data_IF_839223000536
#
_entry.id   IF_839223000536
#
_cell.length_a   1.000
_cell.length_b   1.000
_cell.length_c   1.000
_cell.angle_alpha   90.00
_cell.angle_beta   90.00
_cell.angle_gamma   90.00
#
_symmetry.space_group_name_H-M   'P 1'
#
loop_
_entity.id
_entity.type
_entity.pdbx_description
1 polymer ?
#
# COMPACT_ATOMS: atom_id res chain seq x y z
N UNK A 1 2.96 -14.34 22.06
CA UNK A 1 3.65 -15.31 20.59
C UNK A 1 4.51 -14.02 20.81
N UNK A 2 5.90 -14.82 20.27
CA UNK A 2 7.12 -13.59 19.97
C UNK A 2 6.38 -13.09 18.65
N UNK A 3 6.85 -11.90 18.63
CA UNK A 3 6.48 -11.03 17.26
C UNK A 3 7.93 -10.59 16.76
N UNK A 4 8.08 -10.82 15.32
CA UNK A 4 9.14 -9.84 14.83
C UNK A 4 8.26 -8.93 13.35
N UNK A 5 8.41 -7.87 13.59
CA UNK A 5 7.55 -7.01 12.67
C UNK A 5 8.07 -6.88 11.29
N UNK A 6 7.48 -6.93 10.00
CA UNK A 6 7.96 -7.22 9.20
C UNK A 6 7.14 -6.36 7.81
N UNK A 7 8.26 -5.51 6.90
CA UNK A 7 7.60 -4.54 5.97
C UNK A 7 7.48 -6.00 4.50
N UNK A 8 5.98 -5.52 4.01
CA UNK A 8 5.74 -5.81 2.63
C UNK A 8 5.62 -5.04 1.95
N UNK A 9 6.10 -5.23 0.65
CA UNK A 9 6.25 -4.22 -0.60
C UNK A 9 5.63 -4.83 -1.49
N UNK A 10 4.84 -4.14 -2.65
CA UNK A 10 4.33 -5.17 -3.14
C UNK A 10 3.90 -3.76 -4.47
N UNK A 11 4.93 -3.31 -5.07
CA UNK A 11 4.36 -2.02 -5.93
C UNK A 11 3.52 -2.19 -7.13
N UNK A 12 2.72 -0.94 -7.30
CA UNK A 12 1.92 -0.47 -7.93
C UNK A 12 2.54 -0.18 -9.27
N UNK A 13 1.90 -0.18 -10.64
CA UNK A 13 2.08 0.65 -11.83
C UNK A 13 3.29 0.34 -12.31
N UNK A 14 3.95 -1.02 -12.43
CA UNK A 14 4.86 -1.58 -12.72
C UNK A 14 4.78 -2.99 -13.47
N UNK A 15 3.79 -3.33 -13.47
CA UNK A 15 3.11 -5.27 -14.37
C UNK A 15 2.41 -5.71 -13.39
N UNK A 16 1.46 -6.34 -13.97
CA UNK A 16 0.57 -7.24 -13.52
C UNK A 16 0.56 -8.55 -12.16
N UNK A 17 1.86 -8.98 -13.44
CA UNK A 17 2.65 -10.06 -12.85
C UNK A 17 2.99 -10.53 -11.48
N UNK A 18 3.47 -9.04 -10.79
CA UNK A 18 4.38 -8.72 -9.86
C UNK A 18 3.50 -8.63 -8.73
N UNK A 19 1.86 -8.38 -8.77
CA UNK A 19 0.93 -8.11 -7.78
C UNK A 19 0.32 -6.53 -8.16
N UNK A 20 -0.34 -6.03 -9.22
CA UNK A 20 -0.48 -5.00 -9.47
C UNK A 20 -1.94 -4.33 -9.53
N UNK A 21 -2.03 -5.74 -8.63
CA UNK A 21 -4.19 -5.42 -8.90
C UNK A 21 -4.13 -4.72 -7.02
N UNK A 22 -5.04 -3.82 -6.58
CA UNK A 22 -5.19 -3.46 -5.81
C UNK A 22 -5.94 -4.43 -4.86
N UNK A 23 -5.21 -4.94 -3.81
CA UNK A 23 -5.89 -6.32 -3.01
C UNK A 23 -5.66 -8.06 -3.60
N UNK A 24 -5.05 -7.68 -4.16
CA UNK A 24 -4.42 -9.08 -4.69
C UNK A 24 -3.75 -9.51 -3.89
N UNK A 25 -2.74 -8.90 -3.07
CA UNK A 25 -2.07 -9.35 -2.38
C UNK A 25 -1.84 -9.50 -0.82
N UNK A 26 -3.30 -9.35 -0.60
CA UNK A 26 -4.05 -9.89 0.62
C UNK A 26 -4.15 -10.83 1.62
N UNK A 27 -4.27 -12.16 0.93
CA UNK A 27 -3.84 -13.71 0.93
C UNK A 27 -2.11 -13.75 1.21
N UNK A 28 -1.67 -12.81 1.00
CA UNK A 28 -0.24 -12.76 0.89
C UNK A 28 -0.01 -11.95 2.11
N UNK A 29 -0.23 -10.99 2.42
CA UNK A 29 -0.51 -10.34 3.86
C UNK A 29 -1.01 -10.96 4.81
N UNK A 30 -1.86 -11.68 4.72
CA UNK A 30 -2.80 -12.41 5.97
C UNK A 30 -1.70 -14.14 6.54
N UNK A 31 -1.05 -14.37 5.31
CA UNK A 31 -0.11 -15.52 4.97
C UNK A 31 1.01 -14.64 6.48
N UNK A 32 1.53 -14.10 5.55
CA UNK A 32 3.04 -13.01 6.15
C UNK A 32 2.85 -12.41 7.41
N UNK A 33 1.68 -12.15 8.20
CA UNK A 33 1.16 -11.75 9.51
C UNK A 33 1.14 -12.74 10.11
N UNK A 34 0.37 -14.04 9.69
CA UNK A 34 0.89 -14.77 10.50
C UNK A 34 2.28 -15.65 10.64
N UNK A 35 2.81 -15.17 9.65
CA UNK A 35 4.17 -15.56 10.38
C UNK A 35 5.27 -15.02 11.02
N UNK A 36 5.30 -13.55 11.09
CA UNK A 36 5.55 -12.85 11.58
C UNK A 36 5.10 -11.96 12.95
N UNK A 37 4.07 -12.46 13.23
CA UNK A 37 2.99 -12.18 14.30
C UNK A 37 2.64 -10.54 14.17
N UNK A 38 3.63 -9.46 13.12
CA UNK A 38 2.52 -8.10 12.99
C UNK A 38 3.52 -7.88 11.62
N UNK A 39 2.78 -7.35 10.39
CA UNK A 39 2.96 -7.29 9.65
C UNK A 39 2.57 -5.69 9.08
N UNK A 40 3.33 -4.75 8.51
CA UNK A 40 3.35 -2.95 8.10
C UNK A 40 3.40 -3.52 6.32
N UNK A 41 2.54 -2.93 6.08
CA UNK A 41 2.05 -2.96 4.40
C UNK A 41 1.61 -1.81 4.01
N UNK A 42 1.28 -1.57 2.46
CA UNK A 42 0.49 -0.22 2.22
C UNK A 42 -0.90 -0.59 1.49
N UNK A 43 -1.82 0.70 1.58
CA UNK A 43 -2.94 0.23 0.44
C UNK A 43 -3.42 -0.46 -0.79
N UNK A 44 -2.14 -0.33 -1.87
CA UNK A 44 -2.23 -1.54 -2.51
C UNK A 44 -2.24 -3.02 -2.43
N UNK A 45 -1.33 -3.22 -1.75
CA UNK A 45 -2.08 -4.78 -1.20
C UNK A 45 -3.40 -5.09 -0.20
N UNK A 46 -3.45 -3.76 0.32
CA UNK A 46 -4.78 -4.50 1.11
C UNK A 46 -6.33 -4.19 0.45
N UNK A 47 -5.90 -2.53 -0.68
CA UNK A 47 -7.01 -2.36 -1.08
C UNK A 47 -7.95 -3.20 -2.26
N UNK A 48 -8.98 -3.79 -2.08
CA UNK A 48 -9.65 -4.18 -3.02
C UNK A 48 -11.23 -4.04 -3.03
N UNK A 49 -11.53 -4.43 -4.48
CA UNK A 49 -13.39 -4.02 -4.30
C UNK A 49 -14.05 -4.58 -3.03
N UNK A 50 -13.57 -5.50 -2.58
CA UNK A 50 -13.89 -6.81 -1.42
C UNK A 50 -13.90 -5.77 -0.56
N UNK A 51 -14.93 -6.22 0.71
CA UNK A 51 -14.75 -5.80 2.17
C UNK A 51 -14.37 -6.81 2.65
N UNK A 52 -12.73 -6.51 2.59
CA UNK A 52 -11.72 -7.58 3.68
C UNK A 52 -12.13 -7.74 5.36
N UNK A 53 -11.97 -8.56 6.07
CA UNK A 53 -11.61 -9.05 7.30
C UNK A 53 -10.48 -8.16 8.12
N UNK A 54 -11.28 -7.38 8.68
CA UNK A 54 -9.78 -6.80 9.68
C UNK A 54 -8.72 -7.85 10.02
N UNK A 55 -7.83 -7.92 9.85
CA UNK A 55 -6.49 -8.78 11.09
C UNK A 55 -5.75 -7.49 11.91
N UNK A 56 -5.56 -8.08 13.26
CA UNK A 56 -4.79 -6.96 14.15
C UNK A 56 -3.56 -6.96 14.27
N UNK A 57 -2.88 -8.12 13.42
CA UNK A 57 -1.48 -8.21 12.94
C UNK A 57 -0.87 -6.98 12.20
N UNK A 58 -1.95 -6.56 11.12
CA UNK A 58 -1.60 -5.63 9.44
C UNK A 58 -1.79 -4.09 9.97
N UNK A 59 -0.80 -3.95 9.63
CA UNK A 59 -0.82 -2.12 10.01
C UNK A 59 -0.84 -1.37 8.45
N UNK A 60 -2.03 -0.72 8.22
CA UNK A 60 -1.89 -0.15 7.15
C UNK A 60 -1.37 1.47 7.11
N UNK A 61 -0.54 1.33 6.58
CA UNK A 61 0.51 2.20 6.29
C UNK A 61 0.38 3.18 4.56
N UNK A 62 0.23 4.16 4.45
CA UNK A 62 0.49 5.09 3.17
C UNK A 62 1.62 4.88 2.51
N UNK A 63 2.09 4.77 1.34
CA UNK A 63 3.46 4.42 1.01
C UNK A 63 4.72 5.66 1.07
N UNK A 64 4.24 6.44 1.47
CA UNK A 64 5.21 7.72 1.94
C UNK A 64 5.57 7.72 3.53
N UNK A 65 4.94 7.19 4.02
CA UNK A 65 4.52 6.99 5.45
C UNK A 65 5.44 5.61 6.07
N UNK A 66 5.00 4.71 4.53
CA UNK A 66 5.92 3.72 4.59
C UNK A 66 7.27 3.70 4.45
N UNK A 67 8.03 4.53 3.99
CA UNK A 67 9.44 4.49 3.27
C UNK A 67 10.06 5.27 4.62
N UNK A 68 9.39 6.28 5.75
CA UNK A 68 9.57 7.40 6.63
C UNK A 68 9.51 6.19 7.66
N UNK A 69 9.01 5.21 8.04
CA UNK A 69 9.00 4.39 8.90
C UNK A 69 10.24 2.97 8.86
N UNK A 70 10.47 3.05 7.35
CA UNK A 70 11.95 1.97 6.94
C UNK A 70 12.92 2.83 7.27
N UNK A 71 12.91 4.14 7.00
CA UNK A 71 14.42 4.91 7.50
C UNK A 71 14.48 5.30 9.11
N UNK A 72 13.10 4.71 9.81
CA UNK A 72 13.04 4.56 11.38
C UNK A 72 13.35 5.93 11.95
N UNK A 73 12.26 6.90 11.15
CA UNK A 73 11.99 8.36 11.28
C UNK A 73 10.35 8.71 11.93
N UNK A 74 9.94 7.83 11.93
CA UNK A 74 8.45 7.46 12.53
C UNK A 74 7.96 5.78 13.06
N UNK A 75 7.19 6.31 13.92
CA UNK A 75 7.18 5.05 14.20
C UNK A 75 5.13 4.91 14.46
N UNK A 76 4.87 3.99 14.51
CA UNK A 76 3.19 3.47 14.18
C UNK A 76 2.32 3.03 15.36
N UNK A 77 1.48 4.28 16.05
CA UNK A 77 0.68 3.63 17.21
C UNK A 77 -1.03 3.19 16.58
N UNK A 78 -0.89 2.01 17.49
CA UNK A 78 -2.36 1.28 17.17
C UNK A 78 -3.25 2.28 17.48
N UNK A 79 -4.31 2.99 16.84
CA UNK A 79 -5.63 3.16 17.27
C UNK A 79 -7.26 2.47 17.17
N UNK A 80 -7.82 2.25 17.98
CA UNK A 80 -9.40 1.25 17.63
C UNK A 80 -10.04 1.93 16.74
N UNK A 81 -10.25 3.29 15.75
CA UNK A 81 -10.85 3.79 15.32
C UNK A 81 -10.44 5.47 14.82
N UNK A 82 -10.23 5.17 13.53
CA UNK A 82 -9.96 6.97 13.49
C UNK A 82 -11.17 7.83 12.95
N UNK A 83 -11.03 8.81 12.90
CA UNK A 83 -11.95 9.72 12.50
C UNK A 83 -11.65 10.47 11.25
N UNK A 84 -12.54 9.51 10.06
CA UNK A 84 -12.06 10.00 8.93
C UNK A 84 -13.06 11.30 7.89
N UNK A 85 -12.24 11.83 7.20
CA UNK A 85 -12.99 13.14 6.66
C UNK A 85 -12.67 12.63 5.36
N UNK A 86 -13.48 13.02 4.44
CA UNK A 86 -13.01 12.76 2.74
C UNK A 86 -13.15 13.54 1.93
N UNK A 87 -12.02 14.11 1.14
CA UNK A 87 -11.93 15.28 -0.16
C UNK A 87 -11.95 14.39 -1.51
N UNK A 88 -13.08 15.42 -1.87
CA UNK A 88 -13.40 15.18 -3.37
C UNK A 88 -13.41 16.50 -4.38
N UNK A 89 -12.56 15.39 -5.19
CA UNK A 89 -12.03 16.83 -6.52
C UNK A 89 -13.73 17.53 -7.01
N UNK A 90 -12.95 18.63 -6.93
CA UNK A 90 -14.46 19.55 -7.56
C UNK A 90 -14.22 18.89 -9.36
N UNK A 91 -13.75 18.47 -9.91
CA UNK A 91 -14.07 17.77 -10.90
C UNK A 91 -15.25 16.46 -11.25
N UNK A 92 -15.48 16.43 -10.42
CA UNK A 92 -16.51 15.41 -9.96
C UNK A 92 -17.74 15.29 -9.70
N UNK A 93 -18.76 15.22 -11.01
CA UNK A 93 -20.28 15.06 -11.87
C UNK A 93 -20.94 14.83 -10.45
N UNK A 94 -22.08 15.54 -10.81
CA UNK A 94 -23.07 15.71 -9.55
C UNK A 94 -23.27 14.14 -8.98
N UNK A 95 -23.87 13.40 -10.46
CA UNK A 95 -24.34 11.96 -9.96
C UNK A 95 -23.04 11.24 -9.95
N UNK A 96 -21.85 11.25 -9.90
CA UNK A 96 -20.85 10.86 -9.63
C UNK A 96 -20.41 10.93 -7.94
N UNK A 97 -20.33 12.19 -7.41
CA UNK A 97 -20.52 12.47 -6.17
C UNK A 97 -21.75 12.04 -5.09
N UNK A 98 -22.65 11.88 -6.01
CA UNK A 98 -23.68 11.44 -4.87
C UNK A 98 -23.69 9.89 -4.59
N UNK A 99 -23.00 9.51 -6.17
CA UNK A 99 -23.10 7.97 -5.35
C UNK A 99 -21.59 7.86 -4.52
N UNK A 100 -20.91 8.31 -4.81
CA UNK A 100 -19.70 7.92 -3.40
C UNK A 100 -20.24 8.39 -2.12
N UNK A 101 -21.14 9.19 -1.97
CA UNK A 101 -21.47 9.97 -0.70
C UNK A 101 -22.90 8.98 -0.01
N UNK A 102 -23.34 8.28 -1.18
CA UNK A 102 -24.24 6.76 -0.83
C UNK A 102 -23.45 5.71 0.09
N UNK A 103 -21.97 5.35 -0.57
CA UNK A 103 -20.95 4.18 -0.48
C UNK A 103 -20.59 4.70 0.89
N UNK A 104 -20.46 6.03 1.18
CA UNK A 104 -19.95 6.32 2.50
C UNK A 104 -20.71 6.21 3.10
N UNK A 105 -22.59 6.65 3.25
CA UNK A 105 -23.32 6.61 4.44
C UNK A 105 -23.67 5.19 4.69
N UNK A 106 -23.29 4.39 3.68
CA UNK A 106 -23.68 2.57 3.71
C UNK A 106 -22.30 2.17 4.36
N UNK A 107 -21.10 2.69 4.34
CA UNK A 107 -19.60 2.44 5.36
C UNK A 107 -20.41 2.20 7.11
N UNK A 108 -21.19 3.37 6.91
CA UNK A 108 -20.75 3.92 8.51
C UNK A 108 -22.42 3.18 8.57
N UNK A 109 -23.22 2.87 7.70
CA UNK A 109 -24.40 2.25 8.37
C UNK A 109 -24.26 0.89 8.53
N UNK A 110 -23.37 -0.21 7.50
CA UNK A 110 -23.18 -1.30 7.63
C UNK A 110 -21.56 -1.56 8.50
N UNK A 111 -21.11 -1.11 8.73
CA UNK A 111 -19.32 -1.19 8.80
C UNK A 111 -18.84 -0.49 10.27
N UNK A 112 -20.13 0.52 10.73
CA UNK A 112 -19.83 1.12 11.72
C UNK A 112 -18.49 2.80 11.83
N UNK A 113 -18.04 2.80 10.93
CA UNK A 113 -16.73 3.58 10.38
C UNK A 113 -17.20 5.07 10.56
N UNK A 114 -16.28 5.63 11.24
CA UNK A 114 -16.73 6.93 11.72
C UNK A 114 -16.01 7.99 10.76
N UNK A 115 -17.05 8.25 9.83
CA UNK A 115 -16.70 9.13 8.82
C UNK A 115 -17.65 10.56 9.29
N UNK A 116 -16.82 11.53 9.55
CA UNK A 116 -17.33 12.95 10.18
C UNK A 116 -17.90 13.84 9.27
N UNK A 117 -17.08 13.87 8.16
CA UNK A 117 -17.30 14.61 7.24
C UNK A 117 -16.73 14.83 5.77
N UNK A 118 -16.89 15.67 4.86
CA UNK A 118 -16.19 15.93 3.85
C UNK A 118 -16.14 17.10 3.32
N UNK A 119 -15.17 17.54 2.43
CA UNK A 119 -15.15 18.45 1.48
C UNK A 119 -14.43 18.11 0.27
N UNK A 120 -15.16 19.69 -0.60
CA UNK A 120 -15.49 19.23 -2.53
C UNK A 120 -13.64 20.62 -2.40
N UNK A 121 -13.00 20.10 -2.96
CA UNK A 121 -11.72 20.87 -3.39
C UNK A 121 -11.66 22.41 -3.99
N UNK A 122 -11.53 23.60 -3.84
CA UNK A 122 -11.79 24.88 -4.61
C UNK A 122 -11.62 24.66 -5.94
N UNK A 123 -10.80 24.16 -6.39
CA UNK A 123 -10.64 23.85 -7.76
C UNK A 123 -10.40 22.37 -8.61
N UNK A 124 -10.59 22.00 -9.31
CA UNK A 124 -9.74 21.21 -9.89
C UNK A 124 -8.84 20.44 -9.62
N UNK A 125 -9.00 19.41 -9.38
CA UNK A 125 -7.36 18.55 -8.81
C UNK A 125 -5.86 18.24 -10.55
N UNK A 126 -6.59 18.57 -11.44
CA UNK A 126 -5.84 18.42 -12.59
C UNK A 126 -5.28 17.06 -12.62
N UNK A 127 -5.43 15.91 -12.40
CA UNK A 127 -4.81 14.87 -12.48
C UNK A 127 -4.37 14.96 -14.64
N UNK A 128 -3.08 14.42 -14.49
CA UNK A 128 -2.20 14.20 -15.82
C UNK A 128 -1.69 13.07 -15.73
N UNK A 129 -2.18 11.54 -16.25
CA UNK A 129 -0.94 10.63 -16.72
C UNK A 129 -0.49 10.66 -17.60
N UNK A 130 1.24 10.28 -17.17
CA UNK A 130 1.73 10.62 -18.08
C UNK A 130 2.32 9.27 -19.11
N UNK A 131 2.48 9.42 -20.30
CA UNK A 131 2.53 8.72 -21.58
C UNK A 131 4.05 8.21 -21.40
N UNK A 132 4.91 7.55 -20.62
CA UNK A 132 6.09 7.23 -20.57
C UNK A 132 6.28 5.62 -21.10
N UNK A 133 7.26 5.80 -22.10
CA UNK A 133 7.94 4.43 -22.97
C UNK A 133 8.43 3.76 -22.38
N UNK A 134 8.54 3.91 -20.72
CA UNK A 134 9.28 3.36 -19.79
C UNK A 134 8.74 1.92 -19.19
N UNK A 135 7.21 1.55 -19.81
CA UNK A 135 6.67 0.56 -19.18
C UNK A 135 5.56 0.74 -17.74
N UNK A 136 6.01 2.13 -17.53
CA UNK A 136 5.76 2.56 -15.65
C UNK A 136 4.64 3.42 -15.66
N UNK A 137 3.48 3.09 -15.19
CA UNK A 137 2.67 3.91 -14.74
C UNK A 137 3.19 5.46 -14.09
N UNK A 138 3.06 6.28 -14.25
CA UNK A 138 3.52 7.60 -13.85
C UNK A 138 2.51 8.93 -13.90
N UNK A 139 2.72 10.04 -13.45
CA UNK A 139 1.80 11.34 -13.75
C UNK A 139 1.98 12.41 -12.54
N UNK A 140 1.14 13.59 -13.11
CA UNK A 140 1.17 14.49 -11.97
C UNK A 140 -0.15 15.26 -11.86
N UNK A 141 0.05 16.11 -10.16
CA UNK A 141 -1.27 16.91 -10.61
C UNK A 141 -0.84 18.13 -10.70
N UNK A 142 -1.78 19.25 -11.67
CA UNK A 142 -1.84 20.47 -11.90
C UNK A 142 -2.12 21.18 -10.69
N UNK A 143 -2.60 20.98 -9.87
CA UNK A 143 -3.16 22.08 -8.80
C UNK A 143 -3.47 21.28 -7.40
N UNK A 144 -1.81 20.75 -6.95
CA UNK A 144 -1.58 20.20 -5.81
C UNK A 144 -2.09 21.22 -4.21
N UNK A 145 -1.85 22.37 -4.02
CA UNK A 145 -2.47 22.86 -3.08
C UNK A 145 -3.90 23.20 -2.81
N UNK A 146 -4.33 22.80 -3.77
CA UNK A 146 -6.43 22.94 -3.89
C UNK A 146 -6.44 21.41 -2.54
N UNK A 147 -5.85 20.73 -3.22
CA UNK A 147 -5.98 19.25 -2.22
C UNK A 147 -5.54 19.75 -0.41
N UNK A 148 -3.93 20.17 -0.54
CA UNK A 148 -3.61 20.63 0.85
C UNK A 148 -4.21 21.21 1.79
N UNK A 149 -5.08 22.34 0.65
CA UNK A 149 -6.05 23.46 1.43
C UNK A 149 -7.40 22.48 1.95
N UNK A 150 -7.72 21.79 0.94
CA UNK A 150 -8.93 20.92 1.76
C UNK A 150 -8.88 20.00 3.08
N UNK A 151 -7.34 19.60 2.92
CA UNK A 151 -7.11 18.29 4.03
C UNK A 151 -6.80 19.23 5.05
N UNK A 152 -6.27 20.64 5.07
CA UNK A 152 -5.78 21.43 6.60
C UNK A 152 -7.02 21.59 7.08
N UNK A 153 -8.41 21.78 5.67
CA UNK A 153 -10.32 22.19 6.52
C UNK A 153 -10.35 21.28 6.92
N UNK A 154 -9.91 19.95 7.12
CA UNK A 154 -10.88 18.28 7.45
C UNK A 154 -9.89 18.47 9.06
N UNK A 155 -8.32 18.64 8.76
CA UNK A 155 -7.66 18.44 10.31
C UNK A 155 -7.88 19.44 11.46
N UNK A 156 -8.25 20.71 10.90
CA UNK A 156 -9.01 21.92 11.84
C UNK A 156 -10.64 21.37 12.61
N UNK A 157 -10.91 20.36 11.68
CA UNK A 157 -12.12 19.54 12.18
C UNK A 157 -11.95 18.78 13.55
N UNK A 158 -10.83 18.76 13.45
CA UNK A 158 -10.49 17.43 14.36
C UNK A 158 -10.36 16.18 13.36
N UNK A 159 -10.52 16.17 12.04
CA UNK A 159 -10.28 14.46 11.50
C UNK A 159 -9.00 14.04 11.78
N UNK A 160 -8.56 12.88 11.87
CA UNK A 160 -7.25 12.21 12.08
C UNK A 160 -6.89 11.49 10.74
N UNK A 161 -7.66 10.93 9.92
CA UNK A 161 -7.11 9.99 8.67
C UNK A 161 -8.09 10.85 7.49
N UNK A 162 -7.84 10.98 6.11
CA UNK A 162 -8.11 11.79 5.16
C UNK A 162 -7.98 10.48 4.05
N UNK A 163 -9.27 9.82 3.27
CA UNK A 163 -9.66 9.41 1.99
C UNK A 163 -10.05 10.67 0.78
N UNK A 164 -9.40 10.42 0.22
CA UNK A 164 -9.12 10.93 -1.14
C UNK A 164 -9.70 10.62 -2.05
N UNK A 165 -10.84 11.40 -2.84
CA UNK A 165 -11.39 10.73 -4.38
C UNK A 165 -11.30 11.95 -5.43
N UNK A 166 -10.49 11.48 -6.13
CA UNK A 166 -10.17 12.21 -7.72
C UNK A 166 -10.83 11.62 -8.82
N UNK A 167 -11.06 12.80 -10.04
CA UNK A 167 -11.68 12.40 -10.81
C UNK A 167 -10.43 12.45 -12.04
N UNK A 168 -10.01 11.29 -12.64
CA UNK A 168 -9.66 10.80 -13.94
C UNK A 168 -10.73 10.74 -14.89
N UNK A 169 -9.77 11.65 -15.66
CA UNK A 169 -10.20 11.73 -17.67
C UNK A 169 -10.91 10.38 -18.31
N UNK A 170 -11.64 10.73 -18.89
CA UNK A 170 -12.59 9.29 -19.48
C UNK A 170 -11.70 9.00 -21.09
N UNK A 171 -10.62 10.07 -21.19
CA UNK A 171 -9.25 9.60 -22.19
C UNK A 171 -8.25 8.64 -21.82
N UNK A 172 -8.36 8.10 -20.33
CA UNK A 172 -7.80 7.28 -20.88
C UNK A 172 -7.86 6.20 -21.77
N UNK A 173 -6.49 5.79 -22.19
CA UNK A 173 -6.00 4.17 -23.32
C UNK A 173 -6.77 3.52 -23.18
N UNK A 174 -7.71 3.34 -23.86
CA UNK A 174 -8.78 2.21 -23.39
C UNK A 174 -8.19 0.56 -23.82
N UNK A 175 -7.19 0.30 -24.45
CA UNK A 175 -6.11 -0.40 -24.65
C UNK A 175 -5.20 -1.14 -23.56
N UNK A 176 -4.65 0.20 -23.13
CA UNK A 176 -3.97 -0.13 -21.85
C UNK A 176 -5.06 -0.65 -20.80
N UNK A 177 -5.95 -0.59 -20.36
CA UNK A 177 -6.80 -0.61 -19.52
C UNK A 177 -7.76 -1.84 -19.82
N UNK A 178 -7.83 -2.39 -20.92
CA UNK A 178 -8.19 -3.57 -21.44
C UNK A 178 -7.29 -4.56 -20.96
N UNK A 179 -6.07 -4.32 -21.62
CA UNK A 179 -5.09 -5.57 -21.22
C UNK A 179 -4.68 -5.74 -19.81
N UNK A 180 -4.97 -4.60 -18.84
CA UNK A 180 -4.55 -4.65 -17.73
C UNK A 180 -5.61 -5.64 -16.88
N UNK A 181 -7.23 -5.40 -17.12
CA UNK A 181 -8.51 -6.14 -17.46
C UNK A 181 -8.31 -7.25 -17.66
N UNK A 182 -7.33 -7.70 -18.85
CA UNK A 182 -6.88 -9.32 -18.73
C UNK A 182 -5.55 -9.76 -18.29
N UNK A 183 -5.44 -8.97 -17.06
CA UNK A 183 -4.33 -9.33 -16.21
C UNK A 183 -2.77 -9.68 -16.95
N UNK A 184 -2.17 -8.34 -17.68
CA UNK A 184 -1.30 -7.98 -18.75
C UNK A 184 -1.48 -6.56 -18.07
N UNK A 185 0.12 -6.23 -18.77
CA UNK A 185 0.49 -4.58 -18.79
C UNK A 185 0.71 -3.79 -17.20
N UNK A 186 0.25 -2.87 -17.01
CA UNK A 186 0.28 -1.83 -15.87
C UNK A 186 -0.92 -1.82 -15.61
N UNK A 187 -1.33 -1.17 -14.37
CA UNK A 187 -2.14 -0.29 -14.19
C UNK A 187 -2.11 1.36 -14.21
N UNK A 188 -1.89 2.06 -15.44
CA UNK A 188 -1.95 3.04 -15.76
C UNK A 188 -2.00 4.33 -14.97
N UNK A 189 -3.51 4.27 -13.74
CA UNK A 189 -3.10 5.54 -13.01
C UNK A 189 -2.37 5.30 -11.60
N UNK A 190 -2.04 3.93 -11.57
CA UNK A 190 -1.72 3.87 -10.18
C UNK A 190 -0.49 5.03 -9.30
N UNK A 191 0.26 5.11 -10.90
CA UNK A 191 1.42 6.31 -10.33
C UNK A 191 1.07 7.24 -9.81
N UNK A 192 0.19 8.06 -10.49
CA UNK A 192 0.08 9.40 -9.96
C UNK A 192 -1.70 9.15 -8.83
N UNK A 193 -2.37 8.18 -8.91
CA UNK A 193 -2.75 7.40 -7.01
C UNK A 193 -1.66 8.04 -6.25
N UNK A 194 -0.25 7.49 -6.61
CA UNK A 194 0.51 6.77 -5.50
C UNK A 194 1.25 8.89 -5.20
N UNK A 195 1.19 9.65 -6.35
CA UNK A 195 1.81 10.62 -6.19
C UNK A 195 0.65 12.03 -5.18
N UNK A 196 -0.75 11.60 -5.30
CA UNK A 196 -1.54 12.26 -4.56
C UNK A 196 -2.16 11.89 -3.61
N UNK A 197 -1.61 10.37 -2.78
CA UNK A 197 -1.48 10.08 -1.46
C UNK A 197 -0.52 10.53 -0.82
N UNK A 198 0.75 10.18 -1.17
CA UNK A 198 2.23 11.02 -0.66
C UNK A 198 2.11 12.77 -0.59
N UNK A 199 1.32 13.37 -1.45
CA UNK A 199 1.67 14.67 -1.35
C UNK A 199 0.26 14.39 -0.19
N UNK A 200 -0.39 14.15 0.10
CA UNK A 200 -1.34 14.52 1.48
C UNK A 200 -0.85 13.86 3.12
N UNK A 201 -0.23 12.78 2.76
CA UNK A 201 0.75 11.92 3.54
C UNK A 201 1.61 12.81 4.17
N UNK A 202 2.37 13.74 2.98
CA UNK A 202 3.82 14.32 3.18
C UNK A 202 3.57 15.44 3.75
N UNK A 203 2.69 16.31 3.70
CA UNK A 203 2.10 17.60 4.04
C UNK A 203 1.30 17.91 5.06
N UNK A 204 0.51 17.04 5.50
CA UNK A 204 -0.54 16.72 6.68
C UNK A 204 -0.39 15.72 7.97
N UNK A 205 0.41 14.90 7.71
CA UNK A 205 1.17 14.03 8.52
C UNK A 205 0.30 13.04 9.45
N UNK A 206 -0.65 12.69 8.55
CA UNK A 206 -1.94 11.81 8.75
C UNK A 206 -2.15 11.02 8.04
N UNK A 207 -2.65 9.41 8.25
CA UNK A 207 -2.60 8.35 7.51
C UNK A 207 -4.20 8.98 6.53
N UNK A 208 -4.06 8.40 4.94
CA UNK A 208 -4.24 8.83 4.12
C UNK A 208 -4.30 7.75 3.00
N UNK A 209 -5.44 7.28 2.39
CA UNK A 209 -5.76 6.75 1.01
C UNK A 209 -6.30 6.93 -0.48
N UNK A 210 -5.89 7.14 -1.35
CA UNK A 210 -6.84 7.75 -2.65
C UNK A 210 -7.59 6.21 -3.56
N UNK A 211 -9.19 6.33 -3.43
CA UNK A 211 -9.76 5.86 -4.29
C UNK A 211 -10.03 6.45 -5.93
N UNK A 212 -9.88 6.32 -7.29
CA UNK A 212 -10.51 6.57 -8.26
C UNK A 212 -11.34 7.22 -8.24
N UNK A 213 -12.34 8.33 -8.79
CA UNK A 213 -13.54 8.88 -9.53
C UNK A 213 -13.78 8.35 -10.53
N UNK A 214 -14.33 6.85 -11.46
CA UNK A 214 -14.41 6.65 -12.50
C UNK A 214 -15.55 6.89 -13.00
N UNK A 215 -15.97 6.46 -14.30
CA UNK A 215 -17.13 6.57 -14.99
C UNK A 215 -17.29 4.81 -15.10
N UNK A 216 -18.20 4.16 -15.01
CA UNK A 216 -18.27 2.77 -15.17
C UNK A 216 -18.05 2.32 -15.89
N UNK A 217 -17.26 1.38 -16.19
CA UNK A 217 -16.81 0.37 -16.62
C UNK A 217 -17.31 -0.83 -17.54
N UNK A 218 -17.80 -0.97 -18.96
CA UNK A 218 -18.34 -1.95 -19.39
C UNK A 218 -18.01 -3.69 -19.22
N UNK A 219 -18.84 -4.45 -18.90
CA UNK A 219 -18.67 -5.52 -18.77
C UNK A 219 -18.11 -6.46 -19.66
N UNK A 220 -17.12 -7.29 -19.04
CA UNK A 220 -16.20 -8.06 -20.15
C UNK A 220 -16.31 -9.47 -19.64
N UNK A 221 -16.47 -10.66 -20.94
CA UNK A 221 -16.41 -11.57 -20.54
C UNK A 221 -15.38 -12.20 -20.12
N UNK A 222 -14.10 -11.80 -20.43
CA UNK A 222 -12.41 -12.37 -20.10
C UNK A 222 -11.78 -11.33 -19.39
N UNK A 223 -12.41 -11.30 -17.65
CA UNK A 223 -11.80 -10.44 -16.99
C UNK A 223 -11.36 -11.29 -16.06
N UNK A 224 -9.74 -11.03 -16.02
CA UNK A 224 -9.23 -11.58 -15.52
C UNK A 224 -9.46 -11.70 -13.76
N UNK A 225 -9.54 -12.54 -13.01
CA UNK A 225 -10.15 -12.78 -11.03
C UNK A 225 -9.34 -11.88 -10.18
N UNK A 226 -8.33 -11.17 -10.49
CA UNK A 226 -7.82 -10.02 -9.84
C UNK A 226 -8.32 -8.37 -9.96
N UNK A 227 -8.40 -8.69 -11.45
CA UNK A 227 -9.01 -7.33 -12.09
C UNK A 227 -10.65 -7.33 -11.24
N UNK A 228 -11.18 -8.32 -11.53
CA UNK A 228 -13.34 -8.49 -10.95
C UNK A 228 -12.90 -8.11 -9.67
N UNK A 229 -12.15 -9.00 -8.58
CA UNK A 229 -11.41 -8.37 -7.22
C UNK A 229 -11.57 -7.10 -7.36
N UNK A 230 -11.17 -5.85 -7.62
CA UNK A 230 -10.87 -4.54 -8.04
C UNK A 230 -12.20 -3.85 -8.40
N UNK A 231 -12.24 -4.45 -9.40
CA UNK A 231 -14.08 -4.36 -10.10
C UNK A 231 -14.96 -3.87 -9.36
N UNK A 232 -15.27 -5.19 -8.28
CA UNK A 232 -16.54 -5.26 -7.61
C UNK A 232 -17.23 -4.50 -6.91
N UNK A 233 -15.92 -3.38 -5.83
CA UNK A 233 -16.10 -2.03 -5.55
C UNK A 233 -16.24 -0.85 -5.84
N UNK A 234 -16.84 -0.98 -7.32
CA UNK A 234 -17.12 -0.10 -8.40
C UNK A 234 -16.28 1.50 -8.09
N UNK A 235 -16.92 1.63 -6.93
CA UNK A 235 -16.72 3.55 -6.11
C UNK A 235 -15.05 3.28 -5.69
N UNK A 236 -14.49 2.26 -5.09
CA UNK A 236 -12.82 1.80 -4.96
C UNK A 236 -13.04 2.07 -3.56
N UNK A 237 -13.65 3.28 -3.07
CA UNK A 237 -13.79 4.06 -1.85
C UNK A 237 -14.04 2.90 -0.29
N UNK A 238 -14.93 1.85 -0.97
CA UNK A 238 -15.17 1.20 0.95
C UNK A 238 -13.90 0.88 1.29
N UNK A 239 -13.03 -0.13 0.37
CA UNK A 239 -11.46 -0.33 1.01
C UNK A 239 -10.73 0.18 1.21
N UNK A 240 -10.71 1.71 0.70
CA UNK A 240 -10.19 2.31 1.43
C UNK A 240 -10.46 2.95 2.67
N UNK A 241 -11.93 3.25 3.21
CA UNK A 241 -12.60 3.54 3.97
C UNK A 241 -12.22 2.76 5.10
N UNK A 242 -12.23 0.99 4.46
CA UNK A 242 -11.76 0.11 5.43
C UNK A 242 -10.37 0.03 6.32
N UNK A 243 -9.53 0.23 5.45
CA UNK A 243 -8.14 0.43 5.25
C UNK A 243 -8.08 1.93 6.39
N UNK A 244 -8.59 2.56 6.26
CA UNK A 244 -7.99 3.96 7.08
C UNK A 244 -8.75 3.42 8.60
N UNK A 245 -10.19 2.54 8.44
CA UNK A 245 -10.88 3.33 9.47
C UNK A 245 -9.88 2.82 11.08
N UNK A 246 -8.80 2.11 10.86
CA UNK A 246 -7.36 1.56 11.91
C UNK A 246 -6.61 1.05 11.65
N UNK A 247 -6.26 2.66 10.48
CA UNK A 247 -4.74 3.10 10.19
C UNK A 247 -4.29 3.56 11.31
N UNK A 248 -3.24 3.23 11.74
CA UNK A 248 -2.07 4.05 12.68
C UNK A 248 -1.81 5.08 12.53
N UNK A 249 -1.91 5.91 13.74
CA UNK A 249 -1.10 7.13 14.14
C UNK A 249 0.46 7.03 13.47
N UNK A 250 0.76 7.93 13.01
CA UNK A 250 1.86 8.52 12.16
C UNK A 250 2.83 9.11 13.86
N UNK A 251 3.90 8.80 14.40
CA UNK A 251 4.83 9.71 15.46
C UNK A 251 6.14 9.64 14.78
N UNK A 252 5.86 11.33 14.75
CA UNK A 252 7.79 11.62 14.86
C UNK A 252 8.59 11.14 15.66
N UNK A 253 9.60 10.80 15.33
CA UNK A 253 10.69 9.80 16.34
C UNK A 253 12.00 11.06 16.57
N UNK A 254 12.80 11.27 17.34
CA UNK A 254 12.09 10.76 18.70
C UNK A 254 11.40 11.02 19.79
N UNK A 255 9.84 10.42 19.65
CA UNK A 255 8.90 10.74 20.80
C UNK A 255 8.56 10.38 21.97
N UNK A 256 9.32 10.04 23.49
CA UNK A 256 9.37 9.57 24.91
C UNK A 256 7.90 9.53 24.98
N UNK A 257 7.21 10.65 24.62
CA UNK A 257 6.18 10.80 25.58
C UNK A 257 4.81 9.63 24.84
N UNK A 258 4.60 9.13 23.52
CA UNK A 258 3.76 9.13 22.82
C UNK A 258 4.06 6.96 23.15
N UNK A 259 3.13 6.16 23.13
CA UNK A 259 3.17 5.02 23.23
C UNK A 259 3.22 4.36 21.82
N UNK A 260 4.07 3.99 21.61
CA UNK A 260 4.19 3.49 19.99
C UNK A 260 3.94 1.86 19.94
N UNK A 261 3.24 1.56 19.26
CA UNK A 261 2.93 -0.22 19.00
C UNK A 261 3.60 -0.71 18.49
N UNK A 262 4.19 -0.31 17.09
CA UNK A 262 5.48 -0.46 16.28
C UNK A 262 6.54 0.11 16.11
N UNK A 263 7.43 -0.21 16.69
CA UNK A 263 8.52 0.65 16.51
C UNK A 263 9.71 0.20 15.53
N UNK A 264 9.71 0.75 14.70
CA UNK A 264 10.93 0.78 13.22
C UNK A 264 11.97 0.00 13.72
N UNK A 265 12.57 0.31 14.88
CA UNK A 265 13.71 -0.61 15.47
C UNK A 265 13.24 -1.87 15.99
N UNK A 266 11.88 -2.55 15.76
CA UNK A 266 11.43 -4.27 15.81
C UNK A 266 11.78 -5.14 14.76
N UNK A 267 11.83 -3.49 13.49
CA UNK A 267 11.63 -4.14 12.24
C UNK A 267 12.87 -5.08 12.24
N UNK A 268 12.53 -6.74 11.55
CA UNK A 268 13.74 -7.37 11.32
C UNK A 268 13.99 -8.03 9.83
N UNK A 269 12.88 -7.75 8.72
CA UNK A 269 12.72 -7.96 7.47
C UNK A 269 12.00 -7.20 6.53
N UNK A 270 11.79 -6.96 5.56
CA UNK A 270 11.21 -6.37 4.26
C UNK A 270 11.03 -7.88 3.53
N UNK A 271 9.88 -8.13 2.83
CA UNK A 271 9.15 -8.72 2.36
C UNK A 271 9.19 -8.27 0.60
N UNK A 272 9.62 -8.62 -0.62
CA UNK A 272 9.89 -7.48 -1.68
C UNK A 272 9.60 -8.55 -3.17
N UNK A 273 8.81 -8.33 -4.43
CA UNK A 273 8.85 -8.57 -5.73
C UNK A 273 10.82 -8.62 -5.69
N UNK A 274 11.23 -9.89 -6.24
CA UNK A 274 12.62 -9.89 -6.39
C UNK A 274 13.09 -8.83 -7.95
N UNK A 275 12.05 -8.22 -8.62
CA UNK A 275 12.38 -7.47 -9.49
C UNK A 275 12.52 -6.04 -9.20
N UNK A 276 11.88 -5.59 -7.95
CA UNK A 276 11.54 -4.70 -7.44
C UNK A 276 12.46 -4.04 -5.74
N UNK A 277 13.85 -4.04 -6.06
CA UNK A 277 14.79 -3.92 -4.93
C UNK A 277 15.38 -2.17 -5.00
N UNK A 278 15.15 -1.84 -5.67
CA UNK A 278 15.00 -0.17 -5.52
C UNK A 278 14.32 0.77 -5.55
N UNK A 279 13.10 -0.05 -4.44
CA UNK A 279 12.30 1.46 -3.68
C UNK A 279 12.72 1.57 -2.39
N UNK A 280 12.22 2.84 -1.96
CA UNK A 280 13.03 3.27 -0.97
C UNK A 280 12.86 2.87 0.30
N UNK A 281 11.63 2.17 0.74
CA UNK A 281 11.63 1.45 1.79
C UNK A 281 12.51 0.32 1.81
N UNK A 282 13.04 -0.56 0.45
CA UNK A 282 14.14 -1.68 0.37
C UNK A 282 15.76 -1.14 0.76
N UNK A 283 15.67 0.08 0.25
CA UNK A 283 16.78 0.71 0.54
C UNK A 283 17.47 1.04 1.75
N UNK A 284 15.79 1.83 2.33
CA UNK A 284 16.60 2.06 3.90
C UNK A 284 16.64 0.53 5.34
N UNK A 285 15.82 -0.26 4.64
CA UNK A 285 15.96 -1.63 4.92
C UNK A 285 17.72 -1.81 4.89
N UNK A 286 18.21 -2.27 3.71
CA UNK A 286 19.70 -2.58 3.58
C UNK A 286 20.05 -1.39 4.37
N UNK A 287 20.14 -0.09 4.50
CA UNK A 287 21.24 0.60 4.80
C UNK A 287 21.18 0.27 6.77
N UNK A 288 20.13 -0.51 6.75
CA UNK A 288 19.62 -0.53 8.38
C UNK A 288 20.30 -1.68 8.53
N UNK A 289 20.82 -2.63 7.51
CA UNK A 289 21.35 -3.99 7.98
C UNK A 289 20.58 -4.91 8.45
N UNK A 290 19.00 -5.15 7.46
CA UNK A 290 17.49 -5.61 8.08
C UNK A 290 17.90 -6.76 7.00
N UNK A 291 17.04 -8.14 6.94
CA UNK A 291 16.78 -9.16 5.99
C UNK A 291 15.99 -8.53 4.89
N UNK A 292 16.35 -8.54 3.92
CA UNK A 292 15.62 -8.31 2.70
C UNK A 292 14.94 -9.63 1.76
N UNK A 293 13.93 -10.22 1.78
CA UNK A 293 13.32 -11.63 1.42
C UNK A 293 13.25 -11.21 -0.03
N UNK A 294 13.69 -11.51 -1.14
CA UNK A 294 13.03 -11.41 -2.60
C UNK A 294 12.40 -12.28 -3.09
N UNK A 295 11.00 -11.81 -3.18
CA UNK A 295 10.41 -13.40 -4.01
C UNK A 295 10.16 -13.13 -5.40
N UNK A 296 10.67 -14.47 -5.69
CA UNK A 296 10.63 -14.51 -7.51
C UNK A 296 9.42 -13.89 -8.23
N UNK A 297 9.42 -13.12 -8.98
CA UNK A 297 8.65 -13.03 -9.83
C UNK A 297 8.79 -12.51 -11.32
N UNK A 298 7.61 -12.04 -11.99
CA UNK A 298 8.60 -11.69 -13.26
C UNK A 298 7.67 -10.40 -13.54
N UNK A 299 8.26 -9.38 -14.16
CA UNK A 299 7.50 -8.21 -14.19
C UNK A 299 8.64 -7.18 -15.26
N UNK A 300 7.95 -5.77 -15.26
CA UNK A 300 8.49 -4.31 -16.06
C UNK A 300 10.13 -4.29 -15.02
N UNK A 301 10.19 -4.12 -13.84
CA UNK A 301 11.14 -3.46 -13.25
C UNK A 301 12.01 -4.83 -13.20
N UNK A 302 13.65 -4.16 -13.53
CA UNK A 302 14.48 -5.33 -13.47
C UNK A 302 15.47 -4.90 -12.70
N UNK A 303 15.07 -4.09 -11.24
CA UNK A 303 16.06 -3.80 -10.50
C UNK A 303 16.15 -4.65 -9.35
N UNK A 304 17.36 -6.00 -9.80
CA UNK A 304 17.21 -7.35 -8.94
C UNK A 304 18.31 -7.63 -8.07
N UNK A 305 18.53 -7.87 -7.50
CA UNK A 305 20.10 -8.83 -6.81
C UNK A 305 21.11 -8.73 -7.04
N UNK A 306 20.98 -8.50 -8.74
CA UNK A 306 22.35 -8.69 -9.68
C UNK A 306 22.79 -6.68 -9.05
N UNK A 307 22.21 -5.75 -8.89
CA UNK A 307 22.69 -4.45 -8.76
C UNK A 307 23.46 -4.10 -7.37
N UNK A 308 23.29 -4.99 -6.04
CA UNK A 308 23.36 -4.78 -4.98
C UNK A 308 24.32 -6.74 -4.20
N UNK A 309 25.43 -5.86 -3.72
CA UNK A 309 26.11 -7.09 -2.63
C UNK A 309 25.79 -6.62 -1.61
N UNK A 310 24.67 -7.26 -1.22
CA UNK A 310 24.20 -7.31 0.11
C UNK A 310 23.68 -8.47 1.08
N UNK A 311 24.64 -8.71 2.07
CA UNK A 311 24.64 -10.50 2.59
C UNK A 311 23.44 -10.56 3.10
N UNK A 312 22.91 -10.16 3.50
CA UNK A 312 21.12 -10.69 4.15
C UNK A 312 20.08 -10.42 3.51
N UNK A 313 20.73 -10.54 1.80
CA UNK A 313 19.58 -11.24 0.99
C UNK A 313 19.25 -12.29 0.89
N UNK A 314 18.01 -12.60 1.00
CA UNK A 314 17.23 -13.87 0.77
C UNK A 314 16.34 -14.38 -0.01
N UNK A 315 16.43 -14.76 -1.41
CA UNK A 315 15.87 -15.55 -2.62
C UNK A 315 15.20 -16.35 -2.37
N UNK A 316 13.85 -16.35 -2.67
CA UNK A 316 12.58 -17.50 -2.63
C UNK A 316 11.94 -17.37 -4.20
N UNK A 317 11.29 -19.41 -3.49
CA UNK A 317 10.71 -19.29 -5.29
C UNK A 317 9.09 -18.45 -4.98
N UNK A 318 8.87 -18.31 -3.94
CA UNK A 318 7.33 -17.99 -3.59
C UNK A 318 7.10 -17.60 -2.33
N UNK A 319 6.11 -16.88 -2.10
CA UNK A 319 5.66 -16.21 -0.53
C UNK A 319 5.18 -17.54 0.34
N UNK A 320 5.06 -18.79 0.58
CA UNK A 320 5.50 -19.55 1.21
C UNK A 320 7.10 -19.75 1.70
N UNK A 321 8.11 -19.89 1.09
CA UNK A 321 9.23 -20.10 1.34
C UNK A 321 9.41 -18.58 2.23
N UNK A 322 9.22 -17.80 1.96
CA UNK A 322 9.51 -16.51 2.53
C UNK A 322 8.59 -16.20 4.29
N UNK A 323 7.25 -16.93 4.00
CA UNK A 323 6.92 -17.50 5.65
C UNK A 323 7.40 -18.09 6.29
N UNK A 324 7.98 -19.47 6.04
CA UNK A 324 9.07 -20.25 6.64
C UNK A 324 10.10 -19.40 6.99
N UNK A 325 10.93 -18.56 6.39
CA UNK A 325 11.89 -17.90 6.91
C UNK A 325 11.44 -16.81 8.28
N UNK A 326 10.39 -15.97 7.72
CA UNK A 326 9.82 -15.02 8.64
C UNK A 326 9.84 -16.18 9.77
N UNK A 327 9.58 -17.53 9.72
CA UNK A 327 9.11 -18.10 11.07
C UNK A 327 10.30 -18.49 11.38
N UNK A 328 11.68 -18.73 11.02
CA UNK A 328 12.65 -19.25 11.39
C UNK A 328 13.40 -17.72 12.09
N UNK A 329 13.60 -16.92 11.54
CA UNK A 329 13.94 -15.42 12.23
C UNK A 329 13.07 -15.41 13.26
N UNK A 330 11.58 -15.34 13.37
CA UNK A 330 10.70 -15.36 14.58
C UNK A 330 11.33 -16.11 15.71
N UNK A 331 11.80 -17.40 15.45
CA UNK A 331 12.23 -18.75 16.48
C UNK A 331 13.79 -18.80 16.47
N UNK A 332 14.34 -17.83 16.28
CA UNK A 332 15.97 -17.62 16.32
C UNK A 332 16.36 -18.98 15.80
N UNK A 333 15.86 -19.85 14.71
CA UNK A 333 16.39 -21.09 14.25
C UNK A 333 17.21 -20.41 12.87
N UNK A 334 18.73 -21.21 12.97
CA UNK A 334 19.44 -21.51 11.57
C UNK A 334 18.37 -21.88 10.88
N UNK A 335 18.35 -20.89 9.79
CA UNK A 335 17.63 -21.30 8.47
C UNK A 335 18.28 -22.70 7.78
N UNK A 336 19.88 -22.18 7.79
CA UNK A 336 20.88 -23.43 7.05
C UNK A 336 20.49 -24.45 7.95
N UNK A 337 20.07 -25.06 9.29
CA UNK A 337 20.18 -26.11 9.65
C UNK A 337 19.04 -26.65 9.36
N UNK A 338 17.90 -26.18 8.63
CA UNK A 338 16.58 -27.17 8.29
C UNK A 338 17.29 -27.87 6.45
N UNK A 339 18.30 -27.17 5.94
CA UNK A 339 18.52 -27.74 5.16
C UNK A 339 19.40 -29.21 4.79
N UNK A 340 19.28 -29.78 3.99
CA UNK A 340 20.22 -31.27 3.55
C UNK A 340 21.31 -31.26 2.59
N UNK A 341 22.41 -31.56 2.36
CA UNK A 341 23.12 -32.50 3.99
C UNK A 341 23.83 -31.39 4.79
N UNK A 342 23.66 -31.24 5.82
CA UNK A 342 24.08 -30.77 6.93
C UNK A 342 25.48 -30.47 6.29
N UNK A 343 25.94 -29.16 6.91
CA UNK A 343 28.08 -28.75 6.83
C UNK A 343 28.29 -28.90 8.71
N UNK A 344 29.54 -29.70 8.85
CA UNK A 344 29.82 -29.34 10.00
C UNK A 344 30.66 -27.92 10.02
N UNK A 345 30.74 -28.02 11.02
CA UNK A 345 31.47 -26.61 11.15
C UNK A 345 33.10 -26.76 11.08
N UNK A 346 33.81 -25.76 10.43
CA UNK A 346 35.08 -25.73 10.01
C UNK A 346 35.93 -24.79 11.33
N UNK A 347 37.22 -25.35 11.18
CA UNK A 347 37.92 -24.30 12.14
C UNK A 347 38.24 -23.25 11.07
N UNK A 348 38.35 -22.26 12.24
CA UNK A 348 38.74 -20.36 11.63
C UNK A 348 40.21 -20.16 11.62
N UNK A 349 41.02 -21.16 11.97
CA UNK A 349 42.64 -21.24 11.62
C UNK A 349 43.03 -21.54 10.55
#
# INVERSE_FOLDING_TARGET
MKTTPTILVIPTGIGCEIGGFAGDALPVAKLLASASGCLVTHPNVMNGGTLSEKDERIFYVEGYSLDRFARAEIGLKKVNQQKIGIIFDKNIENEMLCRHLQVADACIATLGINIASYVITEEPVGIVISDEQSGLSSGYVRNPETLIKAGKSLINQGITAIAIVTRFSDEIDFEDVNLYREGKGIDVIAGVEAVISHLISKYLKVPCAHAPALTPIDLKVNLDPRAAAEEIGYTFLPSVLIGLSTAPDLVDLPDSSTKIAVSPHEIESIVVPSGALGGEAVLACMERNLNIIAVKNEGVLNVSSKWFDYKKLFKVDNYLEAAGLLITFREGINYKSINRPLKSIKNCT
#
